data_IF_203210731123
#
_entry.id   IF_203210731123
#
_cell.length_a   1.000
_cell.length_b   1.000
_cell.length_c   1.000
_cell.angle_alpha   90.00
_cell.angle_beta   90.00
_cell.angle_gamma   90.00
#
_symmetry.space_group_name_H-M   'P 1'
#
loop_
_entity.id
_entity.type
_entity.pdbx_description
1 polymer ?
#
# COMPACT_ATOMS: atom_id res chain seq x y z
N UNK A 1 -13.24 -25.09 -8.68
CA UNK A 1 -13.44 -23.49 -9.45
C UNK A 1 -12.15 -22.39 -9.21
N UNK A 2 -12.43 -21.92 -10.25
CA UNK A 2 -11.65 -20.70 -10.40
C UNK A 2 -12.26 -19.21 -9.88
N UNK A 3 -12.24 -18.45 -8.73
CA UNK A 3 -12.39 -17.46 -8.36
C UNK A 3 -12.48 -16.47 -9.52
N UNK A 4 -13.29 -15.66 -9.20
CA UNK A 4 -13.94 -14.12 -10.41
C UNK A 4 -13.22 -12.72 -9.32
N UNK A 5 -12.63 -11.62 -9.82
CA UNK A 5 -12.73 -10.52 -8.89
C UNK A 5 -13.29 -9.31 -10.84
N UNK A 6 -14.56 -8.59 -9.69
CA UNK A 6 -15.09 -8.10 -10.62
C UNK A 6 -15.08 -6.57 -10.51
N UNK A 7 -14.53 -5.30 -10.69
CA UNK A 7 -13.97 -4.14 -9.69
C UNK A 7 -14.89 -3.20 -11.03
N UNK A 8 -16.05 -2.39 -9.97
CA UNK A 8 -16.54 -2.01 -10.55
C UNK A 8 -16.48 -0.24 -10.18
N UNK A 9 -16.11 0.50 -11.06
CA UNK A 9 -15.47 2.17 -10.15
C UNK A 9 -17.12 2.53 -10.06
N UNK A 10 -17.72 2.33 -10.94
CA UNK A 10 -19.27 2.70 -10.37
C UNK A 10 -20.28 2.60 -10.05
N UNK A 11 -20.30 1.32 -9.29
CA UNK A 11 -21.27 0.94 -8.86
C UNK A 11 -22.31 -0.19 -9.12
N UNK A 12 -23.24 0.51 -10.39
CA UNK A 12 -24.17 0.30 -11.06
C UNK A 12 -24.27 -1.14 -11.77
N UNK A 13 -22.97 -1.43 -12.45
CA UNK A 13 -22.64 -2.78 -13.19
C UNK A 13 -22.70 -4.39 -11.97
N UNK A 14 -21.87 -4.13 -10.82
CA UNK A 14 -21.70 -4.48 -9.88
C UNK A 14 -23.32 -5.31 -9.45
N UNK A 15 -24.24 -4.65 -8.29
CA UNK A 15 -25.71 -4.68 -8.68
C UNK A 15 -26.34 -6.10 -9.56
N UNK A 16 -26.35 -5.38 -10.88
CA UNK A 16 -26.72 -6.01 -12.11
C UNK A 16 -26.36 -7.13 -11.95
N UNK A 17 -25.29 -7.88 -12.11
CA UNK A 17 -24.29 -8.91 -11.76
C UNK A 17 -24.64 -9.63 -10.81
N UNK A 18 -24.65 -9.38 -9.57
CA UNK A 18 -24.93 -9.91 -8.16
C UNK A 18 -26.29 -10.32 -8.63
N UNK A 19 -27.38 -9.41 -9.05
CA UNK A 19 -28.79 -10.06 -9.19
C UNK A 19 -29.10 -11.26 -10.21
N UNK A 20 -27.90 -11.45 -11.32
CA UNK A 20 -28.21 -12.78 -11.63
C UNK A 20 -27.32 -13.92 -11.38
N UNK A 21 -27.11 -13.82 -10.64
CA UNK A 21 -26.16 -14.85 -9.93
C UNK A 21 -27.46 -15.88 -9.20
N UNK A 22 -27.07 -17.25 -9.85
CA UNK A 22 -27.85 -18.25 -8.98
C UNK A 22 -27.84 -18.39 -7.57
N UNK A 23 -28.95 -18.32 -6.70
CA UNK A 23 -28.84 -18.58 -4.93
C UNK A 23 -27.88 -19.17 -4.29
N UNK A 24 -27.27 -20.55 -4.85
CA UNK A 24 -26.73 -21.19 -4.14
C UNK A 24 -25.15 -20.89 -4.63
N UNK A 25 -24.89 -19.78 -5.18
CA UNK A 25 -23.27 -19.48 -5.31
C UNK A 25 -23.30 -18.13 -4.50
N UNK A 26 -24.57 -17.47 -4.07
CA UNK A 26 -24.55 -16.14 -3.46
C UNK A 26 -23.95 -16.03 -1.83
N UNK A 27 -23.83 -17.30 -1.41
CA UNK A 27 -23.18 -17.49 -0.18
C UNK A 27 -21.53 -17.39 -0.58
N UNK A 28 -20.73 -17.35 -1.34
CA UNK A 28 -19.38 -17.37 -2.16
C UNK A 28 -19.44 -16.01 -2.56
N UNK A 29 -19.95 -14.99 -2.56
CA UNK A 29 -19.77 -13.75 -3.22
C UNK A 29 -19.59 -12.92 -1.94
N UNK A 30 -18.07 -12.04 -2.05
CA UNK A 30 -17.52 -11.53 -1.18
C UNK A 30 -17.90 -10.19 -2.05
N UNK A 31 -18.98 -8.84 -1.55
CA UNK A 31 -18.78 -7.75 -1.78
C UNK A 31 -17.98 -6.90 -0.98
N UNK A 32 -17.35 -5.68 -1.83
CA UNK A 32 -16.38 -4.68 -1.34
C UNK A 32 -16.86 -3.67 -1.29
N UNK A 33 -17.40 -2.69 -0.78
CA UNK A 33 -18.10 -1.41 -0.98
C UNK A 33 -16.95 -0.55 -0.39
N UNK A 34 -15.70 -0.05 -1.30
CA UNK A 34 -15.29 1.41 -0.47
C UNK A 34 -15.82 2.48 -0.29
N UNK A 35 -17.11 2.71 -0.17
CA UNK A 35 -17.60 3.79 -0.51
C UNK A 35 -19.07 3.94 1.02
N UNK A 36 -19.13 2.47 1.33
CA UNK A 36 -19.93 2.16 2.59
C UNK A 36 -19.67 2.66 4.31
N UNK A 37 -20.10 3.47 4.59
CA UNK A 37 -19.83 3.87 5.78
C UNK A 37 -19.98 3.27 6.86
N UNK A 38 -20.86 3.08 7.04
CA UNK A 38 -21.27 1.63 7.92
C UNK A 38 -19.86 0.31 7.89
N UNK A 39 -19.48 -0.49 6.88
CA UNK A 39 -18.58 -1.51 6.42
C UNK A 39 -17.84 -0.67 6.13
N UNK A 40 -16.50 -0.46 7.09
CA UNK A 40 -15.17 -0.02 6.44
C UNK A 40 -14.53 -1.35 6.01
N UNK A 41 -14.12 -1.37 5.09
CA UNK A 41 -12.99 -2.15 4.36
C UNK A 41 -11.67 -2.09 4.53
N UNK A 42 -11.18 -3.06 5.72
CA UNK A 42 -9.77 -2.82 6.03
C UNK A 42 -8.49 -3.57 4.83
N UNK A 43 -7.81 -2.01 4.32
CA UNK A 43 -6.94 -2.95 3.37
C UNK A 43 -5.77 -2.18 3.43
N UNK A 44 -4.71 -3.29 3.57
CA UNK A 44 -3.22 -3.07 3.54
C UNK A 44 -2.64 -3.51 2.55
N UNK A 45 -1.99 -3.30 1.64
CA UNK A 45 -1.35 -3.69 0.81
C UNK A 45 -0.10 -4.62 0.93
N UNK A 46 0.49 -3.98 1.99
CA UNK A 46 1.72 -4.94 2.62
C UNK A 46 1.84 -5.93 3.73
N UNK A 47 0.62 -6.73 3.78
CA UNK A 47 0.43 -7.30 5.27
C UNK A 47 0.81 -8.63 4.51
N UNK A 48 0.01 -9.25 3.61
CA UNK A 48 0.28 -10.89 3.44
C UNK A 48 1.62 -10.97 2.15
N UNK A 49 1.93 -9.90 1.72
CA UNK A 49 2.94 -10.33 0.77
C UNK A 49 4.18 -11.30 1.28
N UNK A 50 4.57 -11.98 0.01
CA UNK A 50 6.11 -12.94 0.74
C UNK A 50 6.97 -12.16 -0.05
N UNK A 51 8.14 -12.89 1.04
CA UNK A 51 9.59 -11.76 0.71
C UNK A 51 10.14 -11.95 -0.63
N UNK A 52 9.71 -13.23 -1.24
CA UNK A 52 10.14 -12.91 -2.76
C UNK A 52 9.90 -12.49 -3.58
N UNK A 53 8.43 -11.95 -3.42
CA UNK A 53 7.34 -11.06 -3.72
C UNK A 53 7.44 -9.87 -3.68
N UNK A 54 8.16 -9.01 -2.76
CA UNK A 54 8.16 -7.46 -2.43
C UNK A 54 9.07 -6.84 -3.68
N UNK A 55 10.00 -7.04 -4.00
CA UNK A 55 10.57 -6.49 -5.69
C UNK A 55 9.67 -6.19 -6.70
N UNK A 56 8.96 -7.39 -7.34
CA UNK A 56 7.82 -6.60 -7.92
C UNK A 56 6.68 -6.52 -7.40
N UNK A 57 6.22 -6.76 -6.28
CA UNK A 57 4.89 -5.69 -5.58
C UNK A 57 5.14 -4.10 -5.58
N UNK A 58 6.38 -3.90 -4.97
CA UNK A 58 7.51 -2.43 -4.92
C UNK A 58 7.16 -2.14 -6.43
N UNK A 59 7.85 -2.28 -7.04
CA UNK A 59 7.40 -1.74 -8.91
C UNK A 59 5.83 -1.32 -9.14
N UNK A 60 5.14 -2.73 -8.96
CA UNK A 60 3.55 -2.64 -9.36
C UNK A 60 3.04 -1.20 -8.71
N UNK A 61 3.13 -1.35 -6.87
CA UNK A 61 2.95 -0.05 -5.91
C UNK A 61 3.00 1.06 -6.45
N UNK A 62 4.57 1.17 -6.97
CA UNK A 62 5.01 2.43 -7.34
C UNK A 62 5.01 3.07 -8.77
N UNK A 63 4.62 2.03 -9.81
CA UNK A 63 3.96 2.53 -10.91
C UNK A 63 2.47 2.77 -11.19
N UNK A 64 1.86 2.35 -10.00
CA UNK A 64 -0.21 2.44 -9.81
C UNK A 64 0.17 4.03 -9.35
N UNK A 65 1.20 4.66 -8.31
CA UNK A 65 0.91 5.72 -7.88
C UNK A 65 1.80 6.54 -8.73
N UNK A 66 2.15 6.68 -9.79
CA UNK A 66 3.03 7.12 -10.96
C UNK A 66 2.25 8.50 -11.46
N UNK A 67 1.00 8.24 -11.63
CA UNK A 67 0.45 9.54 -12.07
C UNK A 67 -0.33 10.52 -10.67
N UNK A 68 0.16 10.23 -9.08
CA UNK A 68 0.37 11.55 -8.42
C UNK A 68 0.95 12.16 -8.86
N UNK A 69 2.63 12.08 -9.82
CA UNK A 69 3.42 12.80 -9.77
C UNK A 69 3.35 13.27 -10.71
N UNK A 70 4.36 14.37 -10.62
CA UNK A 70 4.81 15.28 -11.83
C UNK A 70 5.55 14.73 -12.57
N UNK A 71 5.91 14.16 -13.73
CA UNK A 71 6.68 14.21 -14.76
C UNK A 71 8.42 14.48 -14.58
N UNK A 72 7.82 15.59 -14.06
CA UNK A 72 9.76 16.34 -14.06
C UNK A 72 9.94 15.79 -12.57
N UNK A 73 9.39 15.38 -11.94
CA UNK A 73 9.99 15.02 -10.44
C UNK A 73 9.68 13.59 -10.13
N UNK A 74 8.82 13.16 -11.03
CA UNK A 74 8.95 11.30 -10.84
C UNK A 74 10.53 10.36 -10.80
N UNK A 75 11.61 10.88 -11.43
CA UNK A 75 12.63 9.79 -11.38
C UNK A 75 13.37 10.25 -10.83
N UNK A 76 13.41 10.82 -9.59
CA UNK A 76 14.74 11.61 -8.45
C UNK A 76 13.56 10.82 -7.16
N UNK A 77 12.46 10.63 -7.56
CA UNK A 77 11.48 10.42 -6.02
C UNK A 77 11.48 8.98 -6.18
N UNK A 78 11.31 8.39 -7.51
CA UNK A 78 11.08 6.74 -7.78
C UNK A 78 11.84 6.19 -7.09
N UNK A 79 13.39 6.35 -7.10
CA UNK A 79 14.05 5.61 -6.20
C UNK A 79 13.74 5.96 -4.53
N UNK A 80 13.39 6.97 -4.16
CA UNK A 80 13.21 6.85 -2.73
C UNK A 80 11.71 6.63 -2.11
N UNK A 81 10.59 6.90 -3.30
CA UNK A 81 9.51 5.97 -3.46
C UNK A 81 9.68 4.17 -3.06
N UNK A 82 10.20 3.72 -4.14
CA UNK A 82 10.91 2.48 -3.78
C UNK A 82 11.28 1.77 -2.77
N UNK A 83 12.32 2.66 -1.64
CA UNK A 83 12.98 2.25 -0.64
C UNK A 83 12.08 2.55 0.34
N UNK A 84 11.30 3.16 0.55
CA UNK A 84 10.11 3.54 1.04
C UNK A 84 8.65 2.21 1.08
N UNK A 85 8.50 2.04 0.04
CA UNK A 85 7.29 1.07 -0.28
C UNK A 85 8.20 -0.55 0.39
N UNK A 86 9.28 -0.58 -0.42
CA UNK A 86 9.69 -2.02 0.13
C UNK A 86 10.06 -2.04 1.60
N UNK A 87 10.42 -0.94 2.17
CA UNK A 87 10.41 -1.15 3.82
C UNK A 87 8.93 -1.12 4.73
N UNK A 88 7.49 -0.74 3.70
CA UNK A 88 6.48 -1.16 4.10
C UNK A 88 6.27 -2.43 4.36
N UNK A 89 6.89 -3.54 2.80
CA UNK A 89 6.57 -4.82 2.77
C UNK A 89 7.02 -5.36 4.06
N UNK A 90 8.54 -4.94 4.49
CA UNK A 90 9.49 -5.60 5.37
C UNK A 90 9.03 -5.94 6.51
N UNK A 91 8.59 -4.39 6.99
CA UNK A 91 7.61 -4.37 7.97
C UNK A 91 6.34 -4.71 8.48
N UNK A 92 5.77 -5.09 7.02
CA UNK A 92 4.11 -5.09 7.34
C UNK A 92 3.38 -3.79 7.92
N UNK A 93 4.07 -2.71 7.45
CA UNK A 93 3.35 -1.45 8.01
C UNK A 93 2.23 -0.74 7.04
N UNK A 94 1.26 0.11 7.01
CA UNK A 94 0.49 0.37 6.43
C UNK A 94 1.18 2.20 5.90
N UNK A 95 0.38 2.93 5.02
CA UNK A 95 1.10 3.63 4.19
C UNK A 95 1.41 4.98 5.60
N UNK A 96 0.33 5.39 6.67
CA UNK A 96 0.48 6.33 7.51
C UNK A 96 2.41 5.85 8.14
N UNK A 97 3.00 4.93 8.06
CA UNK A 97 4.16 4.49 7.96
C UNK A 97 5.28 5.38 7.60
N UNK A 98 4.85 5.81 6.13
CA UNK A 98 5.24 6.54 5.32
C UNK A 98 6.35 7.89 5.99
N UNK A 99 5.41 9.10 6.46
CA UNK A 99 5.99 10.07 7.27
C UNK A 99 7.20 9.82 8.49
N UNK A 100 6.57 8.42 9.13
CA UNK A 100 7.39 8.43 10.37
C UNK A 100 8.81 8.05 9.68
N UNK A 101 8.73 7.00 8.80
CA UNK A 101 9.98 6.49 7.87
C UNK A 101 10.96 7.69 7.42
N UNK A 102 10.61 9.13 6.88
CA UNK A 102 11.08 9.75 6.66
C UNK A 102 11.53 11.00 7.38
N UNK A 103 11.11 10.84 9.08
CA UNK A 103 11.15 11.56 10.00
C UNK A 103 12.51 11.42 10.24
N UNK A 104 13.24 12.32 11.34
CA UNK A 104 14.18 12.54 11.68
C UNK A 104 14.35 12.57 13.55
N UNK A 105 13.16 11.49 13.96
CA UNK A 105 12.53 11.68 15.53
C UNK A 105 13.47 10.23 15.15
N UNK A 106 13.23 9.36 16.72
CA UNK A 106 13.45 8.50 17.62
C UNK A 106 12.72 7.44 17.42
N UNK A 107 11.58 7.71 16.67
CA UNK A 107 10.08 6.48 16.24
C UNK A 107 10.39 6.06 14.74
N UNK A 108 10.98 7.61 13.83
CA UNK A 108 11.72 6.96 12.49
C UNK A 108 12.82 6.27 12.62
N UNK A 109 14.21 6.70 13.39
CA UNK A 109 15.17 5.75 13.76
C UNK A 109 15.05 4.25 14.25
N UNK A 110 14.25 3.87 14.95
CA UNK A 110 13.72 2.58 15.38
C UNK A 110 13.03 2.15 14.12
N UNK A 111 11.81 2.77 13.00
CA UNK A 111 11.49 1.82 12.08
C UNK A 111 12.65 1.36 11.00
N UNK A 112 13.55 2.59 10.94
CA UNK A 112 14.71 2.08 9.79
C UNK A 112 15.38 1.36 10.79
N UNK A 113 15.79 1.44 11.28
CA UNK A 113 16.78 -0.24 12.07
C UNK A 113 15.58 -1.26 11.65
N UNK A 114 14.45 -1.22 12.07
CA UNK A 114 13.70 -2.51 12.36
C UNK A 114 14.02 -2.99 10.16
N UNK A 115 13.83 -1.88 9.59
CA UNK A 115 14.14 -2.39 8.00
C UNK A 115 15.46 -2.67 7.79
N UNK A 116 16.17 -2.26 8.47
CA UNK A 116 17.43 -2.73 8.31
C UNK A 116 18.22 -4.25 8.90
N UNK A 117 17.42 -4.72 9.74
CA UNK A 117 17.48 -5.97 10.24
C UNK A 117 16.88 -7.15 10.15
N UNK A 118 15.52 -6.46 9.48
CA UNK A 118 14.93 -8.08 8.91
C UNK A 118 14.83 -7.98 7.37
N UNK A 119 15.59 -6.76 6.52
CA UNK A 119 15.48 -6.91 5.01
C UNK A 119 16.60 -7.82 3.98
N UNK A 120 16.07 -8.58 3.52
CA UNK A 120 17.18 -9.42 3.08
C UNK A 120 18.00 -8.76 1.82
N UNK A 121 17.45 -7.66 1.05
CA UNK A 121 17.79 -6.78 -0.23
C UNK A 121 19.04 -5.75 0.47
N UNK A 122 19.93 -6.08 -0.10
CA UNK A 122 21.24 -5.26 0.17
C UNK A 122 21.14 -3.84 -0.22
N UNK A 123 20.40 -3.49 -1.74
CA UNK A 123 19.94 -2.02 -1.59
C UNK A 123 19.21 -1.77 -0.67
N UNK A 124 18.13 -1.89 -0.49
CA UNK A 124 17.09 -1.32 0.53
C UNK A 124 18.22 -1.05 1.99
N UNK A 125 18.51 -2.18 2.22
CA UNK A 125 19.37 -2.02 3.75
C UNK A 125 20.51 -0.87 4.21
N UNK A 126 21.06 -0.44 2.68
CA UNK A 126 21.92 0.46 2.36
C UNK A 126 21.50 1.94 2.25
N UNK A 127 20.86 1.84 1.28
CA UNK A 127 19.46 3.08 1.68
C UNK A 127 19.11 3.42 3.02
N UNK A 128 18.60 2.58 3.46
CA UNK A 128 17.99 3.17 5.15
C UNK A 128 19.24 3.05 5.99
N UNK A 129 20.57 2.51 6.03
CA UNK A 129 21.33 2.32 6.91
C UNK A 129 22.30 3.67 6.56
N UNK A 130 22.72 4.16 5.30
CA UNK A 130 23.58 5.74 4.74
C UNK A 130 22.86 6.52 3.97
N UNK A 131 22.63 5.72 3.13
CA UNK A 131 22.04 6.70 2.14
C UNK A 131 20.82 8.04 2.32
N UNK A 132 19.94 7.65 3.21
CA UNK A 132 18.70 8.29 3.47
C UNK A 132 19.65 9.47 4.35
N UNK A 133 20.32 8.99 4.95
CA UNK A 133 20.82 10.40 5.81
C UNK A 133 21.68 11.58 5.37
N UNK A 134 22.08 11.11 3.65
CA UNK A 134 22.82 11.64 2.77
C UNK A 134 21.91 12.95 2.11
N UNK A 135 20.52 12.97 2.35
CA UNK A 135 19.21 13.44 1.28
C UNK A 135 19.02 14.43 2.81
N UNK A 136 18.71 15.88 1.88
CA UNK A 136 18.70 16.85 2.73
C UNK A 136 16.88 16.64 3.46
N UNK A 137 16.36 17.36 4.15
CA UNK A 137 14.49 17.27 4.51
C UNK A 137 13.81 17.34 3.79
N UNK A 138 14.11 18.00 2.58
CA UNK A 138 13.26 18.79 1.88
C UNK A 138 13.50 17.87 0.37
N UNK A 139 13.92 17.06 0.06
CA UNK A 139 13.87 15.63 -0.77
C UNK A 139 13.03 15.30 -0.69
N UNK A 140 12.07 14.55 0.75
CA UNK A 140 11.23 13.54 1.05
C UNK A 140 9.62 14.22 0.69
N UNK A 141 9.72 15.89 1.16
CA UNK A 141 8.43 16.62 0.53
C UNK A 141 7.87 16.35 -0.33
N UNK A 142 7.89 16.52 -1.22
CA UNK A 142 6.99 15.85 -2.64
C UNK A 142 6.73 14.40 -2.54
N UNK A 143 7.19 13.55 -1.78
CA UNK A 143 6.71 12.07 -1.74
C UNK A 143 5.58 12.31 -0.21
N UNK A 144 5.83 13.05 0.86
CA UNK A 144 4.74 13.00 2.00
C UNK A 144 4.20 14.16 1.47
N UNK A 145 3.98 15.06 0.94
CA UNK A 145 2.61 16.11 0.29
C UNK A 145 1.99 15.45 -0.15
N UNK A 146 1.60 14.26 -1.43
CA UNK A 146 1.13 13.44 -2.20
C UNK A 146 0.97 12.20 -1.47
N UNK A 147 1.76 11.49 -0.52
CA UNK A 147 1.07 10.57 0.89
C UNK A 147 -0.25 11.66 1.88
N UNK A 148 0.36 12.45 2.42
CA UNK A 148 -0.89 13.26 3.16
C UNK A 148 -1.99 14.11 2.49
N UNK A 149 -2.05 14.02 1.23
CA UNK A 149 -3.08 14.63 0.50
C UNK A 149 -4.01 13.42 0.50
N UNK A 150 -3.56 12.37 -0.24
CA UNK A 150 -4.54 10.93 -0.50
C UNK A 150 -5.01 10.79 1.60
N UNK A 151 -3.93 10.46 2.44
CA UNK A 151 -4.21 10.31 3.78
C UNK A 151 -5.47 11.21 4.45
N UNK A 152 -5.37 12.44 4.10
CA UNK A 152 -6.35 13.68 4.37
C UNK A 152 -7.51 13.31 4.07
N UNK A 153 -7.93 12.23 3.17
CA UNK A 153 -9.55 12.08 2.87
C UNK A 153 -9.79 11.12 3.52
N UNK A 154 -10.92 11.25 4.29
CA UNK A 154 -11.76 10.67 5.56
C UNK A 154 -11.58 8.97 4.83
N UNK A 155 -12.03 8.80 4.18
CA UNK A 155 -12.19 7.67 3.24
C UNK A 155 -11.29 6.66 3.17
N UNK A 156 -9.93 7.00 2.33
CA UNK A 156 -8.81 6.67 2.08
C UNK A 156 -7.95 6.57 2.59
N UNK A 157 -8.08 7.01 4.63
CA UNK A 157 -7.18 6.92 5.79
C UNK A 157 -8.22 5.92 6.56
N UNK A 158 -9.34 6.00 6.26
CA UNK A 158 -10.03 4.70 7.23
C UNK A 158 -9.61 3.06 6.49
N UNK A 159 -9.32 2.85 5.35
CA UNK A 159 -9.32 2.24 4.32
C UNK A 159 -7.86 1.25 4.75
N UNK A 160 -6.98 2.85 4.21
CA UNK A 160 -4.98 1.89 4.54
C UNK A 160 -4.84 2.24 5.91
N UNK A 161 -5.01 2.80 7.10
CA UNK A 161 -5.28 2.84 8.35
C UNK A 161 -4.82 1.54 9.10
N UNK A 162 -5.32 0.68 8.69
CA UNK A 162 -4.67 -0.98 9.07
C UNK A 162 -3.70 -1.49 9.24
N UNK A 163 -2.97 -1.82 10.19
CA UNK A 163 -1.97 -3.01 9.47
C UNK A 163 -2.18 -4.31 9.11
N UNK A 164 -3.33 -4.78 9.75
CA UNK A 164 -3.50 -6.61 9.03
C UNK A 164 -5.17 -6.23 7.89
N UNK A 165 -5.25 -7.17 7.53
CA UNK A 165 -6.41 -7.10 6.42
C UNK A 165 -7.09 -7.96 7.20
N UNK A 166 -8.85 -7.89 6.92
CA UNK A 166 -9.81 -8.83 7.68
C UNK A 166 -10.36 -9.93 6.44
N UNK A 167 -9.65 -9.97 5.11
CA UNK A 167 -10.19 -10.39 4.37
C UNK A 167 -8.79 -10.78 3.30
N UNK A 168 -8.42 -12.45 3.00
CA UNK A 168 -7.70 -12.93 2.52
C UNK A 168 -7.82 -12.96 0.83
N UNK A 169 -7.89 -12.18 0.63
CA UNK A 169 -8.17 -12.29 -1.48
C UNK A 169 -7.82 -13.79 -1.89
N UNK A 170 -6.85 -14.21 -1.76
CA UNK A 170 -6.14 -15.26 -2.11
C UNK A 170 -7.20 -16.39 -1.95
N UNK A 171 -7.89 -16.42 -0.43
CA UNK A 171 -8.45 -17.36 -0.07
C UNK A 171 -10.03 -17.56 -0.67
N UNK A 172 -9.94 -16.20 -1.07
CA UNK A 172 -11.69 -16.00 -1.84
C UNK A 172 -11.52 -16.52 -3.21
N UNK A 173 -10.24 -16.31 -3.76
CA UNK A 173 -9.90 -16.34 -5.22
C UNK A 173 -9.65 -18.12 -5.25
N UNK A 174 -9.38 -18.90 -4.80
CA UNK A 174 -9.31 -20.29 -4.55
C UNK A 174 -10.66 -21.46 -4.18
#
# INVERSE_FOLDING_TARGET
GYGACFIDPHRTTVFELIGLLPDEVLDRVVYLDFDDDDYVVDFNPFDEADSESFGRLTIEFVNSFKNLFEASSFHRMNHILRMAVYALFVLKKNLNSIPVLFSRTNEGDELRLAVVANCDNGEVRRFWKSEFYSYRKDAFSPILNRFSALLMDAKASRIFSREKNKINLAEIMD
#
